data_IF_032780983821
#
_entry.id   IF_032780983821
#
_cell.length_a   1.000
_cell.length_b   1.000
_cell.length_c   1.000
_cell.angle_alpha   90.00
_cell.angle_beta   90.00
_cell.angle_gamma   90.00
#
_symmetry.space_group_name_H-M   'P 1'
#
loop_
_entity.id
_entity.type
_entity.pdbx_description
1 polymer ?
#
# COMPACT_ATOMS: atom_id res chain seq x y z
N UNK A 1 4.42 4.90 6.85
CA UNK A 1 3.55 3.37 6.33
C UNK A 1 3.55 4.05 5.20
N UNK A 2 3.18 2.65 3.83
CA UNK A 2 3.10 2.31 2.72
C UNK A 2 2.18 1.80 2.13
N UNK A 3 1.69 2.48 0.97
CA UNK A 3 -0.06 1.94 0.16
C UNK A 3 0.60 1.61 -1.28
N UNK A 4 0.55 0.43 -1.85
CA UNK A 4 0.71 0.42 -3.42
C UNK A 4 -0.56 0.42 -3.84
N UNK A 5 -1.02 0.33 -5.10
CA UNK A 5 -2.03 0.04 -5.56
C UNK A 5 -2.19 -1.71 -6.25
N UNK A 6 -2.72 -2.69 -6.34
CA UNK A 6 -2.65 -3.62 -6.82
C UNK A 6 -2.47 -3.70 -8.01
N UNK A 7 -2.93 -2.42 -9.21
CA UNK A 7 -2.66 -2.46 -10.39
C UNK A 7 -1.01 -2.41 -10.84
N UNK A 8 -0.36 -1.69 -10.01
CA UNK A 8 1.01 -1.39 -9.88
C UNK A 8 1.85 -2.45 -10.19
N UNK A 9 1.11 -4.33 -9.73
CA UNK A 9 1.78 -5.38 -9.70
C UNK A 9 1.33 -5.53 -10.69
N UNK A 10 2.13 -6.08 -11.85
CA UNK A 10 1.78 -7.05 -13.16
C UNK A 10 1.46 -8.57 -13.50
N UNK A 11 2.41 -9.34 -12.48
CA UNK A 11 2.70 -10.85 -12.78
C UNK A 11 3.32 -11.37 -11.55
N UNK A 12 3.24 -12.97 -11.18
CA UNK A 12 4.31 -13.06 -10.32
C UNK A 12 5.61 -13.13 -10.48
N UNK A 13 6.14 -12.97 -9.40
CA UNK A 13 7.60 -13.12 -9.59
C UNK A 13 8.25 -14.39 -9.20
N UNK A 14 8.75 -15.53 -10.50
CA UNK A 14 8.73 -16.86 -10.59
C UNK A 14 9.88 -17.62 -9.59
N UNK A 15 9.92 -18.69 -9.21
CA UNK A 15 10.60 -19.15 -8.29
C UNK A 15 12.54 -19.27 -8.60
N UNK A 16 13.57 -19.29 -7.95
CA UNK A 16 14.62 -19.27 -8.62
C UNK A 16 15.35 -18.38 -8.67
N UNK A 17 16.20 -18.02 -9.15
CA UNK A 17 17.33 -16.48 -10.09
C UNK A 17 16.19 -15.67 -9.80
N UNK A 18 16.56 -14.64 -9.65
CA UNK A 18 15.73 -13.76 -9.76
C UNK A 18 16.77 -12.66 -10.54
N UNK A 19 15.65 -12.29 -11.86
CA UNK A 19 17.11 -11.02 -12.96
C UNK A 19 15.96 -9.93 -12.95
N UNK A 20 17.07 -8.90 -13.16
CA UNK A 20 16.15 -7.78 -13.68
C UNK A 20 15.09 -7.65 -14.22
N UNK A 21 14.94 -8.42 -15.52
CA UNK A 21 14.10 -8.42 -16.45
C UNK A 21 12.95 -8.98 -15.52
N UNK A 22 12.80 -9.89 -14.65
CA UNK A 22 11.37 -10.02 -14.25
C UNK A 22 11.26 -9.12 -13.25
N UNK A 23 11.99 -8.81 -12.45
CA UNK A 23 11.60 -7.44 -11.89
C UNK A 23 10.71 -6.59 -12.06
N UNK A 24 11.25 -6.20 -13.75
CA UNK A 24 10.59 -5.33 -14.26
C UNK A 24 9.34 -5.76 -14.84
N UNK A 25 9.13 -6.66 -14.96
CA UNK A 25 7.77 -7.71 -15.39
C UNK A 25 6.92 -7.25 -14.41
N UNK A 26 7.19 -7.34 -13.10
CA UNK A 26 6.38 -7.19 -11.84
C UNK A 26 5.74 -5.72 -12.07
N UNK A 27 6.73 -4.86 -11.88
CA UNK A 27 6.50 -3.50 -11.84
C UNK A 27 7.24 -2.54 -12.87
N UNK A 28 6.49 -2.53 -13.98
CA UNK A 28 7.18 -2.11 -15.12
C UNK A 28 7.20 -0.33 -15.44
N UNK A 29 6.50 -0.12 -14.73
CA UNK A 29 5.74 1.35 -14.55
C UNK A 29 7.16 3.09 -14.44
N UNK A 30 7.87 2.16 -13.08
CA UNK A 30 9.34 3.40 -13.13
C UNK A 30 8.37 4.90 -12.51
N UNK A 31 7.23 4.15 -11.14
CA UNK A 31 7.16 5.27 -10.79
C UNK A 31 7.86 6.13 -9.85
N UNK A 32 7.78 7.31 -9.80
CA UNK A 32 8.75 8.07 -8.13
C UNK A 32 7.85 7.87 -7.36
N UNK A 33 8.61 7.29 -6.14
CA UNK A 33 8.05 7.51 -4.89
C UNK A 33 7.77 8.28 -4.27
N UNK A 34 7.13 8.95 -3.49
CA UNK A 34 6.52 10.20 -2.71
C UNK A 34 6.14 10.06 -1.36
N UNK A 35 6.86 10.79 -0.52
CA UNK A 35 6.47 10.48 0.61
C UNK A 35 5.43 12.11 0.75
N UNK A 36 4.01 11.78 1.44
CA UNK A 36 2.97 12.42 1.38
C UNK A 36 2.56 12.81 3.21
N UNK A 37 2.48 14.05 3.73
CA UNK A 37 2.21 14.10 4.86
C UNK A 37 0.34 14.24 4.77
N UNK A 38 0.05 13.17 5.48
CA UNK A 38 -1.77 13.33 5.29
C UNK A 38 -1.87 13.77 6.91
N UNK A 39 -3.67 13.53 7.12
CA UNK A 39 -4.08 13.53 8.17
C UNK A 39 -5.05 12.17 8.63
N UNK A 40 -5.15 11.70 9.62
CA UNK A 40 -5.49 10.64 9.88
C UNK A 40 -6.54 10.01 8.98
N UNK A 41 -8.14 10.97 9.13
CA UNK A 41 -9.06 11.11 8.23
C UNK A 41 -8.75 10.88 7.10
N UNK A 42 -8.05 11.50 5.76
CA UNK A 42 -7.12 11.24 4.83
C UNK A 42 -7.01 9.92 4.59
N UNK A 43 -6.11 9.50 5.51
CA UNK A 43 -5.49 8.16 5.48
C UNK A 43 -6.78 7.04 5.61
N UNK A 44 -7.53 6.91 6.07
CA UNK A 44 -8.15 6.07 6.37
C UNK A 44 -9.07 6.10 5.75
N UNK A 45 -9.58 7.16 4.73
CA UNK A 45 -10.35 7.41 3.49
C UNK A 45 -9.66 6.33 2.61
N UNK A 46 -8.64 6.52 2.20
CA UNK A 46 -7.53 5.99 1.51
C UNK A 46 -7.72 4.10 1.77
N UNK A 47 -7.49 3.95 3.31
CA UNK A 47 -7.61 2.55 3.41
C UNK A 47 -9.15 1.54 3.44
N UNK A 48 -10.17 2.44 3.41
CA UNK A 48 -11.35 2.14 3.39
C UNK A 48 -11.47 2.28 1.34
N UNK A 49 -10.71 2.56 0.58
CA UNK A 49 -10.55 3.07 -0.84
C UNK A 49 -10.01 1.32 -1.09
N UNK A 50 -8.96 1.29 -0.43
CA UNK A 50 -8.63 -0.25 -0.73
C UNK A 50 -9.70 -1.33 -0.12
N UNK A 51 -10.34 -1.71 0.79
CA UNK A 51 -11.61 -2.43 1.11
C UNK A 51 -12.50 -2.82 0.47
N UNK A 52 -12.70 -1.33 -0.82
CA UNK A 52 -13.80 -1.37 -1.35
C UNK A 52 -13.28 -1.45 -2.93
N UNK A 53 -12.24 -2.61 -2.98
CA UNK A 53 -12.16 -3.50 -4.26
C UNK A 53 -12.98 -4.66 -4.49
N UNK A 54 -12.96 -5.13 -5.75
CA UNK A 54 -13.99 -5.90 -6.35
C UNK A 54 -14.16 -7.18 -5.27
N UNK A 55 -15.49 -8.13 -5.66
CA UNK A 55 -16.19 -8.72 -4.57
C UNK A 55 -15.69 -8.52 -2.92
N UNK A 56 -15.42 -7.06 -2.65
CA UNK A 56 -15.00 -6.82 -1.29
C UNK A 56 -13.73 -7.34 -0.64
N UNK A 57 -12.58 -7.37 -1.32
CA UNK A 57 -11.28 -7.79 -1.45
C UNK A 57 -10.60 -6.26 -1.58
N UNK A 58 -9.70 -6.26 -0.86
CA UNK A 58 -8.78 -5.47 -0.83
C UNK A 58 -7.84 -5.28 -2.43
N UNK A 59 -8.04 -4.08 -3.23
CA UNK A 59 -7.32 -3.84 -4.05
C UNK A 59 -6.16 -3.06 -4.01
N UNK A 60 -5.50 -3.01 -2.55
CA UNK A 60 -4.24 -2.48 -2.76
C UNK A 60 -3.50 -3.35 -1.22
N UNK A 61 -2.01 -2.88 -1.60
CA UNK A 61 -0.82 -3.45 -0.48
C UNK A 61 -0.58 -2.28 0.58
N UNK A 62 -0.25 -2.46 1.91
CA UNK A 62 -0.28 -1.69 3.14
C UNK A 62 0.80 -1.94 3.40
N UNK A 63 1.86 -1.29 4.52
CA UNK A 63 3.51 -1.44 5.14
C UNK A 63 2.97 -0.76 6.66
N UNK A 64 3.48 -1.06 7.60
CA UNK A 64 3.47 -0.16 9.12
C UNK A 64 1.91 -0.13 9.44
N UNK A 65 1.11 -0.34 8.66
CA UNK A 65 -0.56 -0.29 9.64
C UNK A 65 -0.96 -2.30 9.03
N UNK A 66 -2.47 -2.90 9.84
CA UNK A 66 -3.11 -3.60 9.65
C UNK A 66 -4.41 -3.14 10.14
N UNK A 67 -5.41 -3.37 9.15
CA UNK A 67 -6.57 -2.90 8.63
C UNK A 67 -7.54 -4.38 9.39
N UNK A 68 -8.49 -4.06 10.09
CA UNK A 68 -9.85 -4.97 10.43
C UNK A 68 -10.87 -4.84 9.40
N UNK A 69 -11.96 -4.97 8.62
CA UNK A 69 -12.88 -4.63 8.32
C UNK A 69 -14.47 -5.52 7.81
N UNK A 70 -15.06 -5.22 7.56
CA UNK A 70 -16.64 -5.85 7.58
C UNK A 70 -17.33 -5.37 6.13
N UNK A 71 -17.34 -6.17 5.68
CA UNK A 71 -17.94 -6.02 4.24
C UNK A 71 -19.19 -5.92 3.69
N UNK A 72 -20.26 -6.21 5.46
CA UNK A 72 -22.03 -5.76 5.83
C UNK A 72 -22.07 -4.82 6.03
N UNK A 73 -20.83 -3.74 6.06
CA UNK A 73 -21.07 -1.85 6.52
C UNK A 73 -21.04 -1.32 5.04
N UNK A 74 -21.75 0.01 4.92
CA UNK A 74 -21.72 1.12 4.29
C UNK A 74 -20.54 1.11 3.58
N UNK A 75 -19.95 1.69 2.47
CA UNK A 75 -18.80 2.04 1.64
C UNK A 75 -18.38 3.16 2.41
N UNK A 76 -17.34 3.51 2.43
CA UNK A 76 -16.33 4.04 3.71
C UNK A 76 -16.42 4.10 5.25
N UNK A 77 -17.15 2.89 5.45
CA UNK A 77 -17.43 2.41 7.16
C UNK A 77 -16.88 1.18 7.27
N UNK A 78 -16.26 0.70 6.72
CA UNK A 78 -16.15 -0.95 6.75
C UNK A 78 -15.14 -1.24 7.69
N UNK A 79 -14.00 -0.50 7.96
CA UNK A 79 -13.18 -0.53 8.84
C UNK A 79 -13.39 -0.64 10.25
N UNK A 80 -13.32 -1.34 10.56
CA UNK A 80 -13.68 -1.95 12.47
C UNK A 80 -12.65 -1.55 12.82
N UNK A 81 -11.12 -1.69 12.43
CA UNK A 81 -10.18 -1.38 13.57
C UNK A 81 -8.91 -0.94 12.92
N UNK A 82 -8.05 -0.73 13.36
CA UNK A 82 -6.74 -0.35 12.77
C UNK A 82 -5.37 -0.58 13.69
N UNK A 83 -4.30 -0.96 13.71
CA UNK A 83 -3.36 -1.07 14.68
C UNK A 83 -1.73 -0.53 13.38
N UNK A 84 -1.36 -0.03 13.73
CA UNK A 84 0.00 0.57 13.86
C UNK A 84 1.09 0.13 14.24
N UNK A 85 2.18 0.01 14.03
CA UNK A 85 3.65 -0.47 14.29
C UNK A 85 3.58 0.18 15.86
N UNK A 86 3.53 0.85 16.25
CA UNK A 86 3.75 0.63 17.80
C UNK A 86 2.36 0.40 18.75
N UNK A 87 1.43 -0.41 17.88
CA UNK A 87 0.49 -0.83 18.61
C UNK A 87 -0.74 -0.45 18.85
N UNK A 88 -0.78 1.26 18.56
CA UNK A 88 -1.76 2.10 18.67
C UNK A 88 -2.65 1.79 17.45
N UNK A 89 -4.20 2.34 17.08
CA UNK A 89 -4.82 2.69 16.75
C UNK A 89 -4.66 3.95 15.66
N UNK A 90 -4.95 3.86 14.98
CA UNK A 90 -4.93 4.86 13.71
C UNK A 90 -6.06 6.55 14.39
N UNK A 91 -5.04 7.54 15.11
CA UNK A 91 -5.70 8.70 15.23
C UNK A 91 -6.64 9.48 14.07
N UNK A 92 -7.63 9.98 13.58
CA UNK A 92 -8.12 10.85 13.23
C UNK A 92 -7.55 12.30 12.78
N UNK A 93 -7.20 13.13 14.16
CA UNK A 93 -7.00 14.24 14.00
C UNK A 93 -5.23 14.15 14.28
N UNK A 94 -4.61 13.83 14.01
CA UNK A 94 -3.04 12.90 14.02
C UNK A 94 -2.51 13.24 12.39
N UNK A 95 -1.58 13.22 12.27
CA UNK A 95 -0.67 13.59 10.85
C UNK A 95 -0.14 12.40 10.40
N UNK A 96 0.15 11.82 9.99
CA UNK A 96 1.27 10.53 9.17
C UNK A 96 1.73 10.98 8.07
N UNK A 97 3.16 9.80 8.29
CA UNK A 97 3.54 9.77 7.05
C UNK A 97 3.58 8.43 6.16
N UNK A 98 2.66 9.12 4.56
CA UNK A 98 2.66 7.50 3.75
C UNK A 98 3.44 7.94 2.36
N UNK A 99 4.19 6.74 2.27
CA UNK A 99 4.53 6.63 1.35
C UNK A 99 4.19 6.27 -0.16
N UNK A 100 3.67 6.63 -1.15
CA UNK A 100 2.99 6.11 -2.71
C UNK A 100 3.63 6.30 -3.93
N UNK A 101 3.28 6.17 -4.90
CA UNK A 101 3.68 6.50 -6.15
C UNK A 101 3.14 7.60 -6.52
N UNK A 102 4.03 8.22 -7.47
CA UNK A 102 3.52 9.40 -7.94
C UNK A 102 2.22 9.60 -8.84
N UNK A 103 1.69 8.25 -9.59
CA UNK A 103 0.44 7.72 -10.00
C UNK A 103 -0.87 7.77 -9.07
N UNK A 104 -0.43 7.23 -7.79
CA UNK A 104 -1.42 7.51 -6.52
C UNK A 104 -1.67 8.67 -6.23
N UNK A 105 -0.54 9.43 -5.89
CA UNK A 105 -0.58 10.86 -5.27
C UNK A 105 -0.74 11.93 -6.08
N UNK A 106 -1.16 11.43 -7.24
CA UNK A 106 -2.05 12.37 -8.62
C UNK A 106 -3.60 12.25 -8.88
N UNK A 107 -4.08 10.73 -8.06
CA UNK A 107 -5.17 10.46 -7.99
C UNK A 107 -5.68 9.00 -9.04
N UNK A 108 -4.16 8.41 -9.46
CA UNK A 108 -4.30 7.19 -9.79
C UNK A 108 -5.27 6.09 -9.20
N UNK A 109 -6.09 5.19 -9.34
CA UNK A 109 -6.64 4.24 -9.16
C UNK A 109 -7.34 4.71 -8.06
N UNK A 110 -8.01 5.90 -8.21
CA UNK A 110 -9.13 6.67 -8.06
C UNK A 110 -8.90 6.82 -6.11
N UNK A 111 -7.68 6.76 -6.11
CA UNK A 111 -6.66 8.07 -4.52
C UNK A 111 -6.90 9.58 -4.68
N UNK A 112 -8.29 9.79 -5.31
CA UNK A 112 -8.04 11.22 -5.36
C UNK A 112 -8.42 12.14 -3.57
N UNK A 113 -8.69 11.15 -2.75
CA UNK A 113 -8.27 12.26 -1.47
C UNK A 113 -6.81 11.85 -1.41
N UNK A 114 -5.83 11.46 -1.95
CA UNK A 114 -4.28 12.15 -1.81
C UNK A 114 -3.60 13.04 -2.44
N UNK A 115 -4.99 13.82 -3.27
CA UNK A 115 -3.84 15.00 -4.64
C UNK A 115 -3.68 15.78 -3.67
N UNK A 116 -3.86 16.56 -2.69
CA UNK A 116 -4.38 17.39 -1.93
C UNK A 116 -3.16 17.36 -0.87
N UNK A 117 -2.40 16.34 -0.36
CA UNK A 117 -1.27 15.98 0.57
C UNK A 117 0.34 16.89 0.11
N UNK A 118 0.41 17.39 0.92
CA UNK A 118 2.03 17.91 1.12
C UNK A 118 2.44 16.98 0.61
N UNK A 119 3.63 16.50 -0.37
CA UNK A 119 3.94 16.01 -1.06
C UNK A 119 5.66 16.47 -1.18
N UNK A 120 6.33 15.16 -0.81
CA UNK A 120 8.03 15.85 -1.05
C UNK A 120 8.28 14.29 -2.11
N UNK A 121 9.17 14.57 -3.28
CA UNK A 121 9.97 13.30 -4.36
C UNK A 121 10.95 12.92 -3.38
N UNK A 122 10.93 11.35 -3.30
CA UNK A 122 12.28 10.89 -3.16
C UNK A 122 13.20 10.47 -3.82
N UNK A 123 13.37 10.77 -4.98
CA UNK A 123 13.96 10.89 -5.35
C UNK A 123 14.55 9.08 -5.91
N UNK A 124 13.73 8.05 -5.52
CA UNK A 124 13.22 6.93 -5.97
C UNK A 124 12.53 6.27 -6.95
N UNK A 125 12.84 5.56 -7.86
CA UNK A 125 11.73 4.66 -8.64
C UNK A 125 11.43 3.76 -7.44
N UNK A 126 10.49 3.37 -8.25
CA UNK A 126 9.51 2.40 -7.41
C UNK A 126 10.19 0.82 -7.62
N UNK A 127 10.46 0.39 -8.88
CA UNK A 127 11.51 -0.92 -9.34
C UNK A 127 12.85 -0.87 -8.78
N UNK A 128 13.00 0.14 -8.75
CA UNK A 128 14.93 0.16 -7.97
C UNK A 128 14.50 -0.02 -6.47
N UNK A 129 13.52 0.65 -5.69
CA UNK A 129 13.08 0.24 -4.19
C UNK A 129 13.24 -1.28 -3.99
N UNK A 130 12.50 -1.93 -4.96
CA UNK A 130 11.87 -3.81 -5.00
C UNK A 130 13.67 -3.93 -5.18
N UNK A 131 14.01 -4.13 -6.36
CA UNK A 131 15.36 -4.28 -6.26
C UNK A 131 16.44 -3.84 -5.40
N UNK A 132 16.62 -2.99 -4.84
CA UNK A 132 17.62 -3.17 -3.24
C UNK A 132 17.14 -3.37 -2.56
N UNK A 133 15.79 -3.53 -2.20
CA UNK A 133 15.11 -4.50 -1.27
C UNK A 133 15.37 -6.26 -1.44
N UNK A 134 15.22 -6.48 -2.37
CA UNK A 134 15.29 -8.26 -2.98
C UNK A 134 16.88 -8.47 -2.58
N UNK A 135 17.54 -7.48 -3.21
CA UNK A 135 19.27 -7.39 -2.82
C UNK A 135 19.71 -7.61 -1.81
N UNK A 136 19.15 -7.13 -0.61
CA UNK A 136 19.68 -7.27 0.93
C UNK A 136 19.10 -8.60 1.76
N UNK A 137 17.85 -9.03 1.11
CA UNK A 137 17.29 -10.27 1.84
C UNK A 137 18.08 -11.37 1.88
N UNK A 138 18.05 -11.88 2.83
CA UNK A 138 18.95 -13.34 2.84
C UNK A 138 18.36 -14.19 1.87
N UNK A 139 19.20 -15.04 1.30
CA UNK A 139 18.84 -15.50 0.57
C UNK A 139 18.67 -17.56 1.19
N UNK A 140 17.46 -18.75 1.04
CA UNK A 140 16.53 -18.20 0.01
C UNK A 140 16.00 -16.87 0.74
N UNK A 141 15.12 -16.07 -0.66
CA UNK A 141 14.01 -15.42 0.44
C UNK A 141 12.97 -15.67 -0.20
N UNK A 142 12.16 -15.73 1.36
CA UNK A 142 10.96 -16.58 0.91
C UNK A 142 9.77 -15.18 1.26
N UNK A 143 8.18 -15.16 0.73
CA UNK A 143 7.30 -14.98 0.65
C UNK A 143 6.52 -14.63 1.84
N UNK A 144 6.68 -13.50 2.69
CA UNK A 144 6.05 -13.18 3.72
C UNK A 144 5.02 -13.41 3.84
N UNK A 145 4.88 -14.50 5.39
CA UNK A 145 3.12 -14.92 5.75
C UNK A 145 2.40 -13.75 6.45
N UNK A 146 3.01 -12.66 6.83
CA UNK A 146 2.58 -10.96 7.68
C UNK A 146 0.98 -10.86 6.65
N UNK A 147 0.21 -11.38 7.55
CA UNK A 147 -1.18 -10.67 6.82
C UNK A 147 -1.44 -9.59 7.60
N UNK A 148 -1.86 -8.42 6.57
CA UNK A 148 -2.12 -6.94 6.50
C UNK A 148 -3.94 -6.60 6.72
N UNK A 149 -4.59 -7.15 5.99
CA UNK A 149 -6.02 -6.78 5.98
C UNK A 149 -6.84 -8.22 6.52
N UNK A 150 -7.57 -8.01 7.67
CA UNK A 150 -8.11 -9.13 8.26
C UNK A 150 -9.55 -8.65 8.03
N UNK A 151 -10.72 -9.78 7.12
CA UNK A 151 -11.77 -9.41 7.33
C UNK A 151 -12.37 -10.21 8.40
N UNK A 152 -13.86 -9.29 8.71
CA UNK A 152 -14.57 -9.74 10.16
C UNK A 152 -16.09 -10.18 10.20
N UNK A 153 -16.20 -10.21 9.13
CA UNK A 153 -17.73 -10.69 8.97
C UNK A 153 -17.57 -12.02 8.06
N UNK A 154 -17.48 -12.62 9.50
CA UNK A 154 -18.08 -14.59 9.46
C UNK A 154 -18.87 -14.58 10.72
#
# INVERSE_FOLDING_TARGET
MAIMNNGGIRTDLPEGVVTWGQVYQVQPFQNRLLRLTVKGDVLLDALEHCVAGRDHLPDCHVAGVEVWYDTGKAPGQRITRTRLANGQSLDKGATYTLVVSDFMATGGSGFGMLTRAPREDLDVLDIDALTRYLGVLRSPVEAPNDERFHRTDR
#
